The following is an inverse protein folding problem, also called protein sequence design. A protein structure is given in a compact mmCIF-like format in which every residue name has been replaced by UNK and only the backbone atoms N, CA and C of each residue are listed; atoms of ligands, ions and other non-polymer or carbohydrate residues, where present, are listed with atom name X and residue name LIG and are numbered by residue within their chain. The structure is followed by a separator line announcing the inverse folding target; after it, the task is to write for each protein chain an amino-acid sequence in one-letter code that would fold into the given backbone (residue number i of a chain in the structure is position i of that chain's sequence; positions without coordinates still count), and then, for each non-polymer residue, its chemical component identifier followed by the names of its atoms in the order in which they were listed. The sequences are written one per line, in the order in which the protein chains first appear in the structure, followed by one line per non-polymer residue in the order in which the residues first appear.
data_IF_830773138764
#
_entry.id   IF_830773138764
#
_cell.length_a   1.000
_cell.length_b   1.000
_cell.length_c   1.000
_cell.angle_alpha   90.00
_cell.angle_beta   90.00
_cell.angle_gamma   90.00
#
_symmetry.space_group_name_H-M   'P 1'
#
loop_
_entity.id
_entity.type
_entity.pdbx_description
1 polymer ?
#
# COMPACT_ATOMS: atom_id res chain seq x y z
N UNK A 1 36.78 -33.98 -20.68
CA UNK A 1 36.88 -32.45 -21.24
C UNK A 1 35.70 -32.52 -19.85
N UNK A 2 35.20 -31.22 -20.27
CA UNK A 2 34.39 -30.68 -18.82
C UNK A 2 33.16 -29.74 -20.09
N UNK A 3 32.05 -29.31 -19.01
CA UNK A 3 31.16 -28.97 -19.14
C UNK A 3 29.49 -29.39 -19.53
N UNK A 4 28.61 -28.77 -18.61
CA UNK A 4 28.33 -27.42 -17.75
C UNK A 4 26.94 -28.06 -17.38
N UNK A 5 26.62 -27.55 -16.03
CA UNK A 5 25.66 -28.03 -14.96
C UNK A 5 24.66 -26.19 -15.33
N UNK A 6 23.89 -26.34 -16.05
CA UNK A 6 23.11 -25.11 -15.74
C UNK A 6 21.85 -25.55 -14.81
N UNK A 7 22.31 -24.96 -13.65
CA UNK A 7 21.53 -24.40 -12.50
C UNK A 7 20.61 -23.37 -12.83
N UNK A 8 19.34 -23.61 -13.02
CA UNK A 8 17.84 -22.79 -12.90
C UNK A 8 17.77 -22.51 -11.19
N UNK A 9 18.28 -20.99 -11.08
CA UNK A 9 18.04 -20.65 -9.48
C UNK A 9 16.69 -20.32 -10.40
N UNK A 10 15.70 -20.49 -9.56
CA UNK A 10 14.41 -19.83 -8.91
C UNK A 10 14.25 -19.08 -7.99
N UNK A 11 14.54 -18.22 -8.18
CA UNK A 11 14.56 -16.64 -7.16
C UNK A 11 13.14 -16.10 -6.96
N UNK A 12 12.42 -16.91 -6.61
CA UNK A 12 11.28 -16.42 -5.81
C UNK A 12 11.61 -15.20 -4.87
N UNK A 13 12.10 -14.21 -5.09
CA UNK A 13 12.04 -12.84 -4.20
C UNK A 13 11.15 -12.65 -3.82
N UNK A 14 10.67 -13.00 -2.98
CA UNK A 14 9.66 -12.47 -1.28
C UNK A 14 10.08 -10.91 -1.64
N UNK A 15 9.32 -9.93 -2.13
CA UNK A 15 9.32 -8.75 -2.31
C UNK A 15 8.95 -8.83 -0.61
N UNK A 16 10.32 -8.41 -0.10
CA UNK A 16 10.74 -7.58 1.43
C UNK A 16 9.51 -6.45 0.59
N UNK A 17 8.82 -5.60 0.89
CA UNK A 17 7.63 -4.78 1.12
C UNK A 17 8.61 -4.14 2.37
N UNK A 18 9.57 -3.23 1.78
CA UNK A 18 9.75 -2.16 3.22
C UNK A 18 8.87 -1.63 3.89
N UNK A 19 8.39 -2.31 4.70
CA UNK A 19 7.02 -1.41 5.46
C UNK A 19 7.53 0.21 5.99
N UNK A 20 7.25 1.23 5.51
CA UNK A 20 7.57 2.61 6.10
C UNK A 20 6.80 2.68 6.69
N UNK A 21 7.12 2.80 8.22
CA UNK A 21 6.26 3.37 9.51
C UNK A 21 6.52 4.84 9.46
N UNK A 22 4.88 5.64 9.49
CA UNK A 22 4.94 6.52 9.90
C UNK A 22 5.34 6.99 10.62
N UNK A 23 5.78 8.16 10.66
CA UNK A 23 6.12 9.60 12.17
C UNK A 23 5.48 10.78 12.26
N UNK A 24 5.08 11.24 12.97
CA UNK A 24 4.79 12.71 12.78
C UNK A 24 5.68 13.45 12.42
N UNK A 25 4.52 14.58 11.62
CA UNK A 25 5.68 15.46 10.12
C UNK A 25 5.96 14.76 9.12
N UNK A 26 6.16 13.29 8.77
CA UNK A 26 6.02 13.06 7.30
C UNK A 26 4.74 13.25 6.33
N UNK A 27 5.50 13.77 5.26
CA UNK A 27 4.51 14.23 4.38
C UNK A 27 3.48 12.63 4.70
N UNK A 28 2.02 12.71 4.39
CA UNK A 28 1.05 12.15 4.22
C UNK A 28 1.36 11.28 2.72
N UNK A 29 1.75 9.76 2.60
CA UNK A 29 2.00 9.01 1.54
C UNK A 29 0.58 9.59 0.49
N UNK A 30 0.52 9.85 -1.12
CA UNK A 30 -0.58 10.09 -1.79
C UNK A 30 -1.35 8.62 -1.83
N UNK A 31 -2.35 8.43 -2.42
CA UNK A 31 -3.54 7.47 -2.40
C UNK A 31 -4.61 7.81 -3.25
N UNK A 32 -5.31 6.63 -3.79
CA UNK A 32 -6.26 7.06 -4.13
C UNK A 32 -7.60 5.63 -4.29
N UNK A 33 -8.51 6.14 -3.55
CA UNK A 33 -9.38 4.83 -2.98
C UNK A 33 -11.31 5.77 -3.84
N UNK A 34 -11.86 4.42 -3.88
CA UNK A 34 -13.16 4.56 -4.23
C UNK A 34 -14.34 4.78 -3.08
N UNK A 35 -15.19 5.71 -3.39
CA UNK A 35 -15.84 6.36 -2.26
C UNK A 35 -17.10 5.61 -2.41
N UNK A 36 -17.95 5.68 -1.85
CA UNK A 36 -19.56 4.49 -1.61
C UNK A 36 -20.32 5.35 -2.07
N UNK A 37 -19.75 6.44 -3.21
CA UNK A 37 -20.60 7.31 -3.56
C UNK A 37 -20.57 7.16 -5.57
N UNK A 38 -19.57 6.40 -5.89
CA UNK A 38 -19.52 6.46 -7.22
C UNK A 38 -18.26 6.94 -8.11
N UNK A 39 -17.24 7.95 -7.06
CA UNK A 39 -16.71 8.45 -7.05
C UNK A 39 -15.43 7.90 -6.76
N UNK A 40 -14.19 8.49 -7.36
CA UNK A 40 -12.70 8.13 -6.91
C UNK A 40 -12.17 9.21 -5.98
N UNK A 41 -11.37 9.19 -4.93
CA UNK A 41 -10.97 10.25 -4.50
C UNK A 41 -9.37 10.12 -3.80
N UNK A 42 -8.61 11.18 -4.72
CA UNK A 42 -7.05 11.33 -4.19
C UNK A 42 -6.66 12.19 -3.49
N UNK A 43 -5.78 11.70 -2.24
CA UNK A 43 -5.47 12.56 -1.12
C UNK A 43 -4.69 14.21 -1.08
N UNK A 44 -4.20 14.08 -2.75
CA UNK A 44 -4.11 15.64 -3.29
C UNK A 44 -4.84 15.92 -3.67
N UNK A 45 -6.34 15.95 -3.49
CA UNK A 45 -7.77 16.52 -4.02
C UNK A 45 -7.91 17.19 -2.72
N UNK A 46 -7.81 16.87 -1.43
CA UNK A 46 -8.20 17.22 -0.44
C UNK A 46 -6.70 17.87 0.22
N UNK A 47 -6.11 18.36 -0.13
CA UNK A 47 -5.08 19.85 0.39
C UNK A 47 -6.20 20.84 0.72
N UNK A 48 -5.26 21.48 2.14
CA UNK A 48 -5.63 22.85 2.86
C UNK A 48 -6.71 22.16 3.52
N UNK A 49 -7.49 20.82 3.72
CA UNK A 49 -8.26 20.27 4.65
C UNK A 49 -7.22 19.21 5.91
N UNK A 50 -8.17 19.50 7.04
CA UNK A 50 -7.79 18.15 7.92
C UNK A 50 -8.17 16.86 7.44
N UNK A 51 -7.42 16.17 7.50
CA UNK A 51 -8.11 14.61 7.08
C UNK A 51 -7.65 13.58 7.79
N UNK A 52 -8.83 12.68 8.25
CA UNK A 52 -8.45 11.49 8.96
C UNK A 52 -8.39 10.35 8.57
N UNK A 53 -7.55 9.32 8.40
CA UNK A 53 -7.84 8.04 8.16
C UNK A 53 -8.16 7.38 8.87
N UNK A 54 -9.23 6.02 8.95
CA UNK A 54 -9.55 5.28 9.66
C UNK A 54 -9.44 4.00 9.06
N UNK A 55 -8.84 2.42 9.47
CA UNK A 55 -9.14 1.61 8.77
C UNK A 55 -10.23 0.66 10.30
N UNK A 56 -10.74 -0.53 9.10
CA UNK A 56 -11.39 -1.72 10.15
C UNK A 56 -11.21 -2.57 9.13
N UNK A 57 -11.58 -4.10 9.96
CA UNK A 57 -11.52 -5.35 8.85
C UNK A 57 -12.66 -5.59 8.22
N UNK A 58 -13.92 -5.10 8.91
CA UNK A 58 -15.14 -4.67 8.00
C UNK A 58 -16.06 -3.76 8.19
N UNK A 59 -16.99 -3.13 7.22
CA UNK A 59 -17.61 -2.04 7.68
C UNK A 59 -18.75 -3.20 8.21
N UNK A 60 -20.10 -2.42 8.89
CA UNK A 60 -21.68 -2.65 9.10
C UNK A 60 -21.59 -3.66 10.18
N UNK A 61 -20.72 -4.42 11.02
CA UNK A 61 -20.64 -5.63 12.03
C UNK A 61 -21.61 -4.75 13.29
N UNK A 62 -22.23 -5.60 14.06
CA UNK A 62 -23.06 -5.52 15.13
C UNK A 62 -22.06 -5.96 16.23
N UNK A 63 -21.38 -5.31 17.29
CA UNK A 63 -20.71 -5.96 17.89
C UNK A 63 -20.52 -6.84 18.62
#
# INVERSE_FOLDING_TARGET
MAATIVGVVNVSTRRMESTVELKPGDLAPDFTLPGSDGRTYRLSELEGRAVVIAWFPKAFTGG
#
